data_IF_954798485952
#
_entry.id   IF_954798485952
#
_cell.length_a   1.000
_cell.length_b   1.000
_cell.length_c   1.000
_cell.angle_alpha   90.00
_cell.angle_beta   90.00
_cell.angle_gamma   90.00
#
_symmetry.space_group_name_H-M   'P 1'
#
loop_
_entity.id
_entity.type
_entity.pdbx_description
1 polymer ?
#
# COMPACT_ATOMS: atom_id res chain seq x y z
N UNK A 1 21.48 6.79 -1.45
CA UNK A 1 21.54 8.20 -1.59
C UNK A 1 21.48 8.61 -2.67
N UNK A 2 20.46 8.82 -3.35
CA UNK A 2 19.64 9.65 -4.74
C UNK A 2 19.90 11.32 -4.74
N UNK A 3 20.51 11.81 -5.36
CA UNK A 3 20.72 13.20 -6.07
C UNK A 3 19.62 13.84 -6.94
N UNK A 4 18.98 14.63 -6.27
CA UNK A 4 18.09 15.14 -7.48
C UNK A 4 18.36 16.81 -7.89
N UNK A 5 18.48 16.89 -9.34
CA UNK A 5 19.00 18.31 -9.66
C UNK A 5 17.22 18.58 -9.90
N UNK A 6 17.34 19.48 -9.65
CA UNK A 6 15.77 20.38 -10.14
C UNK A 6 15.85 21.78 -10.67
N UNK A 7 14.47 22.52 -11.20
CA UNK A 7 14.69 23.79 -11.52
C UNK A 7 15.12 25.03 -10.04
N UNK A 8 15.27 24.46 -9.18
CA UNK A 8 15.52 25.27 -7.86
C UNK A 8 16.38 24.79 -6.89
N UNK A 9 17.39 23.62 -7.35
CA UNK A 9 18.72 23.22 -7.02
C UNK A 9 18.89 22.02 -6.81
N UNK A 10 20.10 21.25 -6.17
CA UNK A 10 20.34 20.10 -6.13
C UNK A 10 20.09 19.40 -4.77
N UNK A 11 18.96 18.66 -4.63
CA UNK A 11 18.64 17.65 -3.17
C UNK A 11 18.90 16.57 -3.36
N UNK A 12 19.99 16.14 -1.59
CA UNK A 12 20.56 15.04 -1.60
C UNK A 12 19.09 13.58 -1.01
N UNK A 13 18.25 13.21 -1.92
CA UNK A 13 16.88 12.33 -1.04
C UNK A 13 17.84 11.17 -0.56
N UNK A 14 17.54 10.91 0.92
CA UNK A 14 17.96 9.81 1.30
C UNK A 14 16.80 8.88 1.42
N UNK A 15 17.11 8.17 1.08
CA UNK A 15 15.28 7.03 0.99
C UNK A 15 15.75 5.88 1.87
N UNK A 16 15.68 5.91 3.28
CA UNK A 16 15.78 4.63 4.36
C UNK A 16 14.58 3.82 3.91
N UNK A 17 15.30 2.40 4.55
CA UNK A 17 14.07 1.19 3.96
C UNK A 17 12.58 1.20 4.55
N UNK A 18 12.81 2.56 5.70
CA UNK A 18 10.91 2.56 5.88
C UNK A 18 10.17 3.29 5.06
N UNK A 19 10.98 3.86 4.64
CA UNK A 19 10.54 4.98 3.29
C UNK A 19 10.75 4.01 1.71
N UNK A 20 11.21 2.98 1.42
CA UNK A 20 11.57 2.63 0.09
C UNK A 20 10.21 1.52 0.29
N UNK A 21 8.88 1.38 1.35
CA UNK A 21 8.01 0.64 1.54
C UNK A 21 8.15 -0.75 1.87
N UNK A 22 9.42 -1.15 2.83
CA UNK A 22 9.63 -2.47 3.54
C UNK A 22 8.52 -2.50 4.72
N UNK A 23 7.94 -1.55 5.16
CA UNK A 23 7.66 -1.37 6.70
C UNK A 23 5.80 -1.90 6.14
N UNK A 24 5.88 -0.62 5.42
CA UNK A 24 4.05 -1.04 4.82
C UNK A 24 4.04 -2.56 3.97
N UNK A 25 4.72 -3.29 3.87
CA UNK A 25 4.74 -4.63 3.31
C UNK A 25 4.46 -5.79 4.22
N UNK A 26 5.71 -5.60 5.78
CA UNK A 26 5.41 -6.05 7.09
C UNK A 26 3.92 -5.80 7.13
N UNK A 27 3.75 -4.65 8.06
CA UNK A 27 2.46 -4.39 8.78
C UNK A 27 1.30 -5.29 7.36
N UNK A 28 1.17 -5.04 6.33
CA UNK A 28 0.26 -5.72 5.49
C UNK A 28 0.05 -7.09 5.46
N UNK A 29 1.21 -7.68 5.47
CA UNK A 29 1.84 -9.06 5.64
C UNK A 29 1.03 -9.64 6.95
N UNK A 30 1.21 -9.14 8.21
CA UNK A 30 0.79 -9.61 9.53
C UNK A 30 -0.55 -8.93 9.54
N UNK A 31 -1.02 -8.22 8.86
CA UNK A 31 -2.86 -7.74 8.83
C UNK A 31 -3.21 -8.25 7.93
N UNK A 32 -3.20 -8.64 7.22
CA UNK A 32 -3.86 -9.32 6.13
C UNK A 32 -3.62 -10.60 6.19
N UNK A 33 -2.37 -11.29 6.35
CA UNK A 33 -2.11 -12.86 7.10
C UNK A 33 -3.28 -13.29 7.85
N UNK A 34 -2.91 -12.46 9.15
CA UNK A 34 -4.37 -12.49 10.30
C UNK A 34 -5.45 -12.45 9.87
N UNK A 35 -5.68 -11.73 9.40
CA UNK A 35 -7.01 -11.71 8.63
C UNK A 35 -7.46 -12.91 7.49
N UNK A 36 -7.30 -12.94 7.02
CA UNK A 36 -6.75 -14.23 6.32
C UNK A 36 -7.31 -15.71 7.00
N UNK A 37 -6.17 -16.15 8.06
CA UNK A 37 -6.14 -16.94 8.91
C UNK A 37 -8.08 -17.35 9.92
N UNK A 38 -8.36 -16.06 9.84
CA UNK A 38 -9.67 -15.95 10.87
C UNK A 38 -10.62 -16.58 9.67
N UNK A 39 -10.62 -15.87 8.87
CA UNK A 39 -12.04 -16.23 7.23
C UNK A 39 -11.97 -17.76 7.01
N UNK A 40 -13.10 -18.36 6.91
CA UNK A 40 -13.26 -20.02 6.30
C UNK A 40 -13.93 -19.50 5.06
N UNK A 41 -12.56 -19.04 3.99
CA UNK A 41 -11.64 -19.12 3.34
C UNK A 41 -10.82 -20.36 2.60
N UNK A 42 -11.33 -21.11 0.92
CA UNK A 42 -10.43 -21.81 0.71
C UNK A 42 -9.09 -21.74 0.59
N UNK A 43 -7.61 -22.06 1.17
CA UNK A 43 -6.69 -22.27 1.23
C UNK A 43 -5.97 -21.50 -0.04
N UNK A 44 -6.02 -22.23 -1.24
CA UNK A 44 -5.95 -21.43 -2.61
C UNK A 44 -6.10 -19.86 -2.87
N UNK A 45 -7.77 -19.52 -2.47
CA UNK A 45 -8.12 -18.51 -2.64
C UNK A 45 -7.52 -17.28 -1.70
N UNK A 46 -6.97 -17.38 -0.28
CA UNK A 46 -6.25 -16.81 0.18
C UNK A 46 -5.15 -16.51 -0.07
N UNK A 47 -4.46 -17.28 -0.74
CA UNK A 47 -2.91 -17.37 -1.24
C UNK A 47 -3.13 -16.30 -2.12
N UNK A 48 -3.76 -16.51 -3.32
CA UNK A 48 -4.44 -15.25 -4.32
C UNK A 48 -4.51 -14.31 -3.94
N UNK A 49 -5.13 -13.63 -2.87
CA UNK A 49 -5.81 -12.30 -2.26
C UNK A 49 -4.57 -12.09 -1.04
N UNK A 50 -3.66 -12.70 -1.07
CA UNK A 50 -2.00 -12.15 -0.53
C UNK A 50 -1.60 -11.80 -1.19
N UNK A 51 -1.21 -12.72 -2.48
CA UNK A 51 0.21 -12.50 -3.61
C UNK A 51 -0.28 -10.61 -4.02
N UNK A 52 -2.20 -10.75 -4.61
CA UNK A 52 -2.61 -9.59 -5.19
C UNK A 52 -2.33 -8.10 -4.41
N UNK A 53 -2.67 -8.53 -2.72
CA UNK A 53 -2.53 -8.01 -1.71
C UNK A 53 -0.89 -7.37 -1.67
N UNK A 54 0.09 -7.75 -1.73
CA UNK A 54 1.69 -7.43 -2.11
C UNK A 54 1.83 -6.82 -2.90
N UNK A 55 1.37 -7.30 -4.35
CA UNK A 55 1.19 -6.70 -5.41
C UNK A 55 0.91 -5.61 -5.15
N UNK A 56 -0.30 -4.97 -4.70
CA UNK A 56 -0.79 -3.73 -4.66
C UNK A 56 -0.03 -2.97 -3.71
N UNK A 57 0.50 -3.55 -2.45
CA UNK A 57 1.35 -2.50 -2.23
C UNK A 57 2.42 -2.15 -2.26
N UNK A 58 3.13 -2.77 -3.60
CA UNK A 58 4.21 -2.25 -4.18
C UNK A 58 3.69 -1.43 -4.81
N UNK A 59 2.97 -1.28 -5.44
CA UNK A 59 2.02 -0.47 -6.38
C UNK A 59 1.60 0.84 -5.42
N UNK A 60 1.47 0.79 -4.76
CA UNK A 60 1.19 1.82 -3.73
C UNK A 60 2.14 2.57 -3.04
N UNK A 61 3.57 1.96 -2.69
CA UNK A 61 4.74 2.50 -2.36
C UNK A 61 5.45 2.88 -3.55
N UNK A 62 5.36 2.24 -4.95
CA UNK A 62 6.20 3.41 -6.46
C UNK A 62 4.85 4.32 -6.23
N UNK A 63 4.37 4.91 -6.32
CA UNK A 63 3.58 5.93 -6.44
C UNK A 63 3.78 6.68 -5.25
N UNK A 64 4.17 6.59 -4.13
CA UNK A 64 4.45 7.35 -2.67
C UNK A 64 6.01 7.57 -3.03
N UNK A 65 6.81 7.30 -3.67
CA UNK A 65 8.23 7.04 -3.74
C UNK A 65 8.28 8.10 -4.90
N UNK A 66 7.40 8.26 -6.20
CA UNK A 66 6.98 9.05 -7.36
C UNK A 66 6.86 10.33 -6.85
N UNK A 67 5.59 10.24 -5.78
CA UNK A 67 5.14 11.78 -5.59
C UNK A 67 6.12 12.45 -4.35
N UNK A 68 6.88 11.24 -4.01
CA UNK A 68 7.99 12.12 -2.93
C UNK A 68 9.13 12.58 -3.85
N UNK A 69 9.19 12.21 -5.00
CA UNK A 69 10.52 12.89 -5.66
C UNK A 69 9.93 13.85 -6.70
N UNK A 70 8.56 13.74 -7.18
CA UNK A 70 7.77 14.82 -7.88
C UNK A 70 8.02 16.17 -6.73
N UNK A 71 7.21 16.25 -5.62
CA UNK A 71 7.62 16.93 -5.01
C UNK A 71 8.28 17.91 -4.44
N UNK A 72 9.74 17.11 -4.35
CA UNK A 72 11.15 17.58 -4.02
C UNK A 72 11.88 18.44 -5.62
N UNK A 73 11.31 17.68 -6.69
CA UNK A 73 11.81 18.47 -7.87
C UNK A 73 10.58 19.38 -8.56
N UNK A 74 9.40 20.09 -8.12
CA UNK A 74 8.98 20.72 -8.76
C UNK A 74 8.05 21.74 -7.52
N UNK A 75 8.08 21.51 -6.47
CA UNK A 75 7.47 22.46 -5.58
C UNK A 75 7.92 22.94 -4.22
N UNK A 76 8.83 22.46 -4.03
CA UNK A 76 9.70 23.21 -2.85
C UNK A 76 11.41 22.61 -2.73
N UNK A 77 12.28 22.95 -3.00
CA UNK A 77 13.99 22.59 -2.49
C UNK A 77 14.49 22.86 -0.96
N UNK A 78 13.12 23.73 -0.16
CA UNK A 78 12.93 23.90 1.57
C UNK A 78 12.97 21.95 2.24
N UNK A 79 14.41 22.15 2.86
CA UNK A 79 14.15 20.56 3.43
C UNK A 79 13.51 20.90 4.31
N UNK A 80 12.60 21.78 5.54
CA UNK A 80 11.55 21.49 6.15
C UNK A 80 10.03 21.74 5.94
N UNK A 81 9.59 22.43 4.40
CA UNK A 81 8.52 22.03 4.08
C UNK A 81 8.44 20.38 3.37
N UNK A 82 9.40 20.12 2.51
CA UNK A 82 9.66 18.56 2.09
C UNK A 82 9.54 17.91 3.37
N UNK A 83 10.22 17.84 4.67
CA UNK A 83 9.75 17.23 5.64
C UNK A 83 8.77 16.54 6.05
N UNK A 84 8.01 17.40 6.12
CA UNK A 84 6.27 17.62 6.43
C UNK A 84 5.38 16.64 5.31
N UNK A 85 5.95 17.38 4.26
CA UNK A 85 4.97 16.23 3.11
C UNK A 85 5.32 14.98 3.47
N UNK A 86 6.88 14.66 4.21
CA UNK A 86 7.50 13.48 3.64
C UNK A 86 6.46 12.14 4.74
N UNK A 87 6.61 13.14 5.96
CA UNK A 87 5.82 11.98 7.41
C UNK A 87 4.21 11.70 6.70
N UNK A 88 3.69 12.75 6.43
CA UNK A 88 2.28 12.74 6.09
C UNK A 88 2.16 12.01 4.94
N UNK A 89 2.69 11.37 3.68
CA UNK A 89 2.93 10.83 2.32
C UNK A 89 3.24 9.51 2.98
N UNK A 90 4.05 9.90 4.18
CA UNK A 90 4.72 8.13 4.66
C UNK A 90 3.38 6.73 5.15
N UNK A 91 2.59 7.47 5.74
CA UNK A 91 1.63 7.27 6.97
C UNK A 91 -0.18 7.17 5.65
N UNK A 92 0.05 7.97 5.38
CA UNK A 92 -1.51 8.36 4.70
C UNK A 92 -1.95 7.48 3.60
N UNK A 93 -0.78 7.15 2.70
CA UNK A 93 -0.69 6.72 1.58
C UNK A 93 -0.95 5.28 1.66
N UNK A 94 -0.29 4.58 2.51
CA UNK A 94 -0.83 3.29 2.90
C UNK A 94 -1.88 2.70 3.43
N UNK A 95 -2.82 3.33 4.84
CA UNK A 95 -3.72 2.89 4.93
C UNK A 95 -4.91 2.80 4.45
N UNK A 96 -5.42 4.02 3.58
CA UNK A 96 -6.27 3.68 2.68
C UNK A 96 -6.73 2.45 1.51
N UNK A 97 -5.24 1.92 1.30
CA UNK A 97 -4.95 0.98 0.27
C UNK A 97 -5.33 -0.48 1.13
N UNK A 98 -4.69 -0.40 2.10
CA UNK A 98 -5.23 -1.56 3.29
C UNK A 98 -6.75 -1.65 3.58
N UNK A 99 -7.55 -0.53 4.18
CA UNK A 99 -8.81 -0.56 4.15
C UNK A 99 -9.52 -1.20 2.69
N UNK A 100 -9.35 -0.21 1.38
CA UNK A 100 -9.86 -0.98 0.60
C UNK A 100 -9.72 -2.52 0.33
N UNK A 101 -8.17 -2.61 0.39
CA UNK A 101 -8.25 -3.95 -0.19
C UNK A 101 -9.26 -5.25 0.74
N UNK A 102 -8.94 -4.43 2.32
CA UNK A 102 -10.02 -5.49 2.58
C UNK A 102 -11.46 -5.81 2.70
N UNK A 103 -12.23 -4.33 2.22
CA UNK A 103 -13.59 -4.57 1.98
C UNK A 103 -13.76 -4.76 0.52
N UNK A 104 -12.61 -5.07 -0.52
CA UNK A 104 -12.88 -5.68 -1.96
C UNK A 104 -12.77 -7.25 -1.47
N UNK A 105 -11.85 -7.86 -0.33
CA UNK A 105 -11.95 -9.54 -0.04
C UNK A 105 -12.84 -9.72 0.29
N UNK A 106 -13.67 -8.70 1.29
CA UNK A 106 -15.04 -9.00 2.27
C UNK A 106 -16.52 -9.15 1.28
N UNK A 107 -16.50 -8.00 0.19
CA UNK A 107 -17.29 -7.61 -0.62
C UNK A 107 -17.43 -8.82 -1.92
N UNK A 108 -16.18 -9.47 -2.31
CA UNK A 108 -16.08 -10.78 -3.15
C UNK A 108 -16.86 -11.75 -2.32
N UNK A 109 -15.88 -12.41 -1.29
CA UNK A 109 -16.37 -13.54 -0.32
C UNK A 109 -17.69 -13.58 -0.04
N UNK A 110 -18.02 -12.54 0.64
CA UNK A 110 -20.01 -12.23 0.66
C UNK A 110 -21.01 -12.82 -0.17
N UNK A 111 -20.47 -12.41 -1.30
CA UNK A 111 -20.92 -12.33 -2.48
C UNK A 111 -20.98 -13.81 -3.14
N UNK A 112 -19.88 -14.60 -2.80
CA UNK A 112 -19.78 -15.47 -3.56
C UNK A 112 -20.16 -16.73 -2.30
N UNK A 113 -20.50 -16.53 -1.09
CA UNK A 113 -21.42 -17.10 0.01
C UNK A 113 -22.60 -17.54 -0.80
N UNK A 114 -23.11 -16.07 -0.61
CA UNK A 114 -24.47 -15.90 -1.57
C UNK A 114 -25.39 -16.46 -2.20
N UNK A 115 -24.29 -16.17 -3.09
CA UNK A 115 -24.69 -17.73 -4.62
C UNK A 115 -24.25 -18.44 -4.43
N UNK A 116 -23.52 -19.40 -3.45
CA UNK A 116 -23.07 -20.84 -3.52
C UNK A 116 -25.05 -21.45 -2.48
N UNK A 117 -25.24 -20.46 -1.10
CA UNK A 117 -26.24 -20.75 -1.09
C UNK A 117 -27.87 -20.96 -1.55
N UNK A 118 -27.61 -19.88 -2.24
CA UNK A 118 -28.67 -19.94 -3.88
C UNK A 118 -28.81 -21.07 -4.51
N UNK A 119 -27.86 -21.66 -4.61
CA UNK A 119 -27.82 -23.07 -5.84
C UNK A 119 -28.01 -23.84 -5.31
N UNK A 120 -27.47 -23.93 -3.87
CA UNK A 120 -27.84 -25.67 -2.58
C UNK A 120 -29.34 -25.16 -2.29
N UNK A 121 -30.02 -24.25 -2.61
CA UNK A 121 -31.45 -24.08 -2.51
C UNK A 121 -32.84 -24.56 -3.42
N UNK A 122 -32.12 -25.12 -4.57
CA UNK A 122 -32.96 -25.35 -5.78
C UNK A 122 -32.58 -26.84 -6.45
#
# INVERSE_FOLDING_TARGET
>A
VMFLRGDHGSIALQVFWPSAGVHSIIIFSLVIGAFMLKMNIQRKRKIVYFILGIIGTITVNLIRIFSLSWYALKVTTDPVAWEEYHKIAGEIMFLPWLFAFILVVILIESRRLKKIESQNST
#
